data_IF_231871627718
#
_entry.id   IF_231871627718
#
_cell.length_a   1.000
_cell.length_b   1.000
_cell.length_c   1.000
_cell.angle_alpha   90.00
_cell.angle_beta   90.00
_cell.angle_gamma   90.00
#
_symmetry.space_group_name_H-M   'P 1'
#
loop_
_entity.id
_entity.type
_entity.pdbx_description
1 polymer ?
#
# COMPACT_ATOMS: atom_id res chain seq x y z
N UNK A 1 -0.35 -22.84 8.41
CA UNK A 1 -0.06 -23.00 6.96
C UNK A 1 1.38 -22.77 6.76
N UNK A 2 2.17 -23.96 5.74
CA UNK A 2 3.12 -23.18 5.47
C UNK A 2 2.96 -22.30 4.39
N UNK A 3 3.91 -21.37 3.93
CA UNK A 3 4.08 -20.38 3.04
C UNK A 3 3.86 -20.89 1.47
N UNK A 4 3.93 -21.46 1.40
CA UNK A 4 3.53 -22.52 -0.29
C UNK A 4 1.60 -22.66 0.04
N UNK A 5 1.13 -23.16 1.24
CA UNK A 5 -0.21 -23.38 1.25
C UNK A 5 -1.17 -22.21 1.90
N UNK A 6 -0.31 -20.73 2.40
CA UNK A 6 -0.60 -19.64 2.28
C UNK A 6 -0.69 -19.05 1.26
N UNK A 7 0.20 -19.08 0.66
CA UNK A 7 0.21 -18.78 -1.01
C UNK A 7 -1.09 -19.16 -2.24
N UNK A 8 -1.37 -20.59 -1.81
CA UNK A 8 -2.16 -20.95 -2.32
C UNK A 8 -3.15 -20.56 -1.87
N UNK A 9 -4.24 -20.71 -0.76
CA UNK A 9 -5.05 -20.15 -0.21
C UNK A 9 -5.30 -19.07 -1.23
N UNK A 10 -4.37 -18.13 -0.91
CA UNK A 10 -4.83 -16.21 -1.07
C UNK A 10 -4.99 -16.12 -2.69
N UNK A 11 -4.18 -17.25 -3.56
CA UNK A 11 -4.63 -17.45 -4.86
C UNK A 11 -5.89 -17.40 -5.30
N UNK A 12 -6.26 -18.89 -4.36
CA UNK A 12 -8.01 -18.77 -4.71
C UNK A 12 -9.39 -17.77 -4.37
N UNK A 13 -8.67 -17.27 -2.58
CA UNK A 13 -9.16 -16.00 -2.45
C UNK A 13 -9.46 -14.81 -3.33
N UNK A 14 -8.27 -14.30 -4.46
CA UNK A 14 -8.76 -13.65 -5.62
C UNK A 14 -8.91 -13.98 -6.46
N UNK A 15 -9.07 -15.24 -6.91
CA UNK A 15 -9.76 -15.61 -8.24
C UNK A 15 -11.08 -15.69 -8.24
N UNK A 16 -11.45 -15.20 -7.00
CA UNK A 16 -13.41 -14.91 -6.52
C UNK A 16 -13.96 -16.52 -6.40
N UNK A 17 -13.20 -17.37 -6.24
CA UNK A 17 -13.47 -18.96 -6.21
C UNK A 17 -14.42 -19.17 -5.04
N UNK A 18 -14.64 -18.30 -3.86
CA UNK A 18 -14.62 -18.42 -2.63
C UNK A 18 -15.60 -17.69 -2.45
N UNK A 19 -16.83 -18.50 -1.51
CA UNK A 19 -17.98 -17.80 -0.96
C UNK A 19 -17.64 -16.59 0.50
N UNK A 20 -18.85 -15.54 -0.59
CA UNK A 20 -18.52 -14.75 1.30
C UNK A 20 -18.45 -15.38 2.27
N UNK A 21 -19.41 -16.31 2.54
CA UNK A 21 -19.12 -17.29 3.96
C UNK A 21 -18.06 -18.08 4.53
N UNK A 22 -17.68 -18.37 3.39
CA UNK A 22 -15.99 -18.95 3.80
C UNK A 22 -14.87 -18.19 3.71
N UNK A 23 -14.93 -17.16 2.97
CA UNK A 23 -14.11 -15.74 3.35
C UNK A 23 -14.23 -15.54 4.46
N UNK A 24 -15.23 -15.28 5.30
CA UNK A 24 -15.43 -14.48 6.98
C UNK A 24 -15.10 -15.35 7.71
N UNK A 25 -15.13 -17.28 7.62
CA UNK A 25 -14.92 -17.69 8.25
C UNK A 25 -13.60 -18.41 8.56
N UNK A 26 -12.62 -18.16 7.27
CA UNK A 26 -11.27 -17.54 7.14
C UNK A 26 -10.43 -16.94 7.57
N UNK A 27 -10.77 -15.81 7.58
CA UNK A 27 -10.37 -14.31 8.71
C UNK A 27 -10.89 -14.18 9.78
N UNK A 28 -12.18 -14.85 10.48
CA UNK A 28 -12.36 -15.45 11.88
C UNK A 28 -11.16 -15.99 12.23
N UNK A 29 -11.24 -17.36 11.83
CA UNK A 29 -10.11 -18.51 12.23
C UNK A 29 -8.66 -17.68 12.08
N UNK A 30 -8.10 -17.07 10.99
CA UNK A 30 -6.73 -16.49 10.82
C UNK A 30 -6.92 -14.94 12.15
N UNK A 31 -7.74 -14.61 12.64
CA UNK A 31 -7.69 -13.13 13.83
C UNK A 31 -7.88 -13.69 14.56
N UNK A 32 -8.55 -14.96 15.08
CA UNK A 32 -8.58 -15.84 16.49
C UNK A 32 -7.00 -16.51 16.77
N UNK A 33 -6.69 -17.06 15.84
CA UNK A 33 -5.52 -17.76 15.67
C UNK A 33 -4.17 -16.80 15.66
N UNK A 34 -4.38 -16.03 15.27
CA UNK A 34 -3.03 -15.09 15.13
C UNK A 34 -2.00 -15.85 13.44
N UNK A 35 -1.59 -14.57 12.66
CA UNK A 35 -1.27 -14.88 11.60
C UNK A 35 0.44 -15.72 11.85
N UNK A 36 1.05 -16.53 11.22
CA UNK A 36 2.67 -16.88 11.49
C UNK A 36 3.64 -15.78 10.12
N UNK A 37 4.63 -15.84 10.57
CA UNK A 37 5.37 -15.53 9.60
C UNK A 37 4.90 -15.54 8.43
N UNK A 38 5.42 -17.12 8.59
CA UNK A 38 5.51 -17.99 6.98
C UNK A 38 3.98 -17.33 6.30
N UNK A 39 2.64 -17.38 6.75
CA UNK A 39 1.65 -17.10 5.98
C UNK A 39 1.65 -15.89 5.51
N UNK A 40 2.13 -14.68 6.25
CA UNK A 40 1.98 -13.34 6.06
C UNK A 40 3.38 -13.41 4.80
N UNK A 41 4.07 -13.95 4.60
CA UNK A 41 5.18 -13.74 3.31
C UNK A 41 5.11 -14.47 2.15
N UNK A 42 3.80 -15.29 2.80
CA UNK A 42 3.38 -16.63 1.48
C UNK A 42 2.09 -15.31 1.30
N UNK A 43 1.53 -14.86 1.43
CA UNK A 43 0.57 -13.76 1.44
C UNK A 43 0.62 -12.50 0.50
N UNK A 44 2.00 -11.76 1.51
CA UNK A 44 2.59 -10.77 0.28
C UNK A 44 2.66 -10.83 -0.73
N UNK A 45 3.52 -12.52 -0.75
CA UNK A 45 4.10 -12.89 -2.48
C UNK A 45 2.88 -12.77 -3.51
N UNK A 46 2.00 -13.08 -2.99
CA UNK A 46 0.75 -13.70 -4.35
C UNK A 46 0.38 -12.03 -4.29
N UNK A 47 -0.25 -11.28 -3.41
CA UNK A 47 -0.14 -9.98 -3.34
C UNK A 47 0.21 -8.68 -4.20
N UNK A 48 2.08 -9.34 -4.03
CA UNK A 48 2.79 -8.94 -5.17
C UNK A 48 2.82 -9.05 -6.18
N UNK A 49 2.77 -10.09 -6.68
CA UNK A 49 2.14 -10.70 -8.09
C UNK A 49 0.80 -10.12 -8.60
N UNK A 50 0.34 -9.87 -7.56
CA UNK A 50 -1.08 -9.39 -8.21
C UNK A 50 -1.44 -8.23 -8.40
N UNK A 51 -0.15 -7.21 -7.93
CA UNK A 51 -0.50 -6.03 -8.14
C UNK A 51 0.24 -5.46 -9.69
N UNK A 52 -0.33 -4.23 -9.87
CA UNK A 52 -0.37 -3.81 -11.21
C UNK A 52 1.82 -3.26 -10.88
N UNK A 53 2.49 -3.75 -11.50
CA UNK A 53 3.76 -3.56 -11.60
C UNK A 53 4.59 -1.85 -11.45
N UNK A 54 5.15 -1.71 -10.39
CA UNK A 54 5.65 -0.21 -10.43
C UNK A 54 6.87 -0.08 -11.02
N UNK A 55 7.24 -0.16 -12.15
CA UNK A 55 8.79 0.06 -12.55
C UNK A 55 10.00 1.45 -11.75
N UNK A 56 10.97 1.51 -11.00
CA UNK A 56 11.30 2.32 -10.30
C UNK A 56 12.59 2.26 -10.62
N UNK A 57 12.97 3.63 -11.47
CA UNK A 57 14.61 3.54 -12.06
C UNK A 57 15.81 3.96 -11.32
N UNK A 58 15.38 4.04 -10.22
CA UNK A 58 16.09 3.81 -8.84
C UNK A 58 15.68 4.12 -7.11
N UNK A 59 16.24 3.32 -6.44
CA UNK A 59 15.89 3.30 -4.85
C UNK A 59 15.40 4.37 -4.53
N UNK A 60 14.20 3.77 -4.25
CA UNK A 60 13.27 4.55 -3.50
C UNK A 60 13.23 4.41 -1.76
N UNK A 61 12.24 4.56 -0.84
CA UNK A 61 12.05 4.84 0.14
C UNK A 61 10.18 4.91 0.36
N UNK A 62 9.93 3.82 0.80
CA UNK A 62 7.72 3.84 1.68
C UNK A 62 8.07 4.63 3.24
N UNK A 63 7.19 4.85 3.03
CA UNK A 63 6.40 5.47 3.98
C UNK A 63 5.24 4.52 4.65
N UNK A 64 4.72 3.84 4.73
CA UNK A 64 3.48 4.00 4.92
C UNK A 64 3.21 2.82 6.72
N UNK A 65 2.13 2.73 6.85
CA UNK A 65 1.93 1.93 7.87
C UNK A 65 -0.48 1.40 7.61
N UNK A 66 0.44 0.40 8.44
CA UNK A 66 -1.17 -0.67 8.05
C UNK A 66 -2.35 0.30 8.43
N UNK A 67 -2.53 1.19 9.39
CA UNK A 67 -3.69 1.99 9.93
C UNK A 67 -4.20 1.12 11.14
N UNK A 68 -5.78 0.82 11.17
CA UNK A 68 -6.59 0.39 11.73
C UNK A 68 -6.43 0.41 13.15
N UNK A 69 -5.12 1.43 13.93
CA UNK A 69 -4.87 1.29 15.22
C UNK A 69 -5.84 2.16 16.41
N UNK A 70 -7.23 2.63 15.58
CA UNK A 70 -8.10 3.24 16.57
C UNK A 70 -7.51 4.87 17.02
N UNK A 71 -5.81 4.92 16.97
CA UNK A 71 -5.79 6.21 17.59
C UNK A 71 -6.18 7.65 16.28
N UNK A 72 -7.08 8.76 16.68
CA UNK A 72 -7.04 10.22 15.89
C UNK A 72 -5.40 10.42 15.82
N UNK A 73 -4.74 10.40 14.63
CA UNK A 73 -3.42 10.85 14.17
C UNK A 73 -3.85 11.54 13.03
N UNK A 74 -2.98 12.67 12.78
CA UNK A 74 -2.23 13.69 11.86
C UNK A 74 -2.00 12.32 10.79
N UNK A 75 -1.67 13.18 9.95
CA UNK A 75 -1.44 12.14 8.54
C UNK A 75 0.08 11.93 8.29
N UNK A 76 0.90 11.48 9.85
CA UNK A 76 2.22 11.58 9.69
C UNK A 76 3.09 10.83 9.00
N UNK A 77 2.98 9.29 8.52
CA UNK A 77 3.74 8.87 7.52
C UNK A 77 3.71 9.71 6.11
N UNK A 78 2.87 10.67 5.99
CA UNK A 78 2.63 11.37 4.21
C UNK A 78 3.70 12.62 5.06
N UNK A 79 3.02 12.71 6.29
CA UNK A 79 4.22 14.42 6.51
C UNK A 79 5.68 14.42 6.38
N UNK A 80 5.80 12.78 6.86
CA UNK A 80 7.05 12.41 6.85
C UNK A 80 7.89 12.18 5.32
N UNK A 81 6.90 11.76 4.56
CA UNK A 81 6.77 11.13 2.79
C UNK A 81 7.52 12.89 2.39
N UNK A 82 7.10 13.90 2.40
CA UNK A 82 7.22 15.61 1.94
C UNK A 82 8.41 15.93 2.98
N UNK A 83 8.70 15.57 4.45
CA UNK A 83 10.05 16.14 4.92
C UNK A 83 11.40 14.98 4.35
N UNK A 84 10.38 14.21 3.96
CA UNK A 84 12.29 13.00 3.41
C UNK A 84 12.41 13.28 1.91
N UNK A 85 11.59 13.79 1.38
CA UNK A 85 11.67 13.98 -0.16
C UNK A 85 12.48 15.84 0.02
N UNK A 86 11.78 16.52 0.66
CA UNK A 86 12.47 18.02 0.67
C UNK A 86 13.98 17.31 1.21
N UNK A 87 14.81 17.05 1.68
CA UNK A 87 15.50 16.31 2.04
C UNK A 87 16.62 16.02 1.06
N UNK A 88 15.92 15.20 -0.50
CA UNK A 88 16.32 15.11 -1.04
C UNK A 88 16.54 13.01 -1.35
N UNK A 89 15.35 12.84 -0.51
CA UNK A 89 14.91 11.31 -0.30
C UNK A 89 13.98 10.82 -1.20
N UNK A 90 14.48 10.11 -2.17
CA UNK A 90 13.35 9.74 -2.90
C UNK A 90 12.28 8.47 -1.96
N UNK A 91 10.98 8.97 -2.21
CA UNK A 91 9.86 8.68 -2.07
C UNK A 91 8.93 8.07 -2.75
N UNK A 92 8.68 6.75 -2.63
CA UNK A 92 7.32 6.27 -3.26
C UNK A 92 6.62 5.71 -2.18
N UNK A 93 5.46 6.37 -1.93
CA UNK A 93 4.69 6.21 -0.75
C UNK A 93 3.54 5.07 -1.21
N UNK A 94 2.89 3.81 -0.38
CA UNK A 94 1.65 3.04 -0.98
C UNK A 94 0.95 4.09 0.43
N UNK A 95 -0.47 4.43 -0.40
CA UNK A 95 -1.20 4.66 0.34
C UNK A 95 -2.73 4.36 -0.18
N UNK A 96 -3.82 4.90 0.76
CA UNK A 96 -5.32 4.74 0.92
C UNK A 96 -5.91 5.71 1.91
N UNK A 97 -7.30 5.79 1.42
CA UNK A 97 -8.42 7.24 1.67
C UNK A 97 -8.88 5.99 3.46
N UNK A 98 -9.00 6.59 4.20
CA UNK A 98 -8.82 6.28 5.68
C UNK A 98 -10.58 5.31 5.48
N UNK A 99 -10.17 3.99 6.22
CA UNK A 99 -11.25 2.95 6.17
C UNK A 99 -12.66 3.21 7.29
N UNK A 100 -12.43 4.54 8.14
CA UNK A 100 -13.48 4.78 9.17
C UNK A 100 -13.93 5.97 8.68
N UNK A 101 -13.17 7.27 8.50
CA UNK A 101 -13.16 8.57 8.52
C UNK A 101 -11.85 8.79 7.57
N UNK A 102 -11.96 9.84 6.83
CA UNK A 102 -11.55 10.71 6.00
C UNK A 102 -10.11 10.99 6.23
N UNK A 103 -9.00 10.25 6.96
CA UNK A 103 -7.59 10.38 7.64
C UNK A 103 -7.08 9.61 6.58
N UNK A 104 -6.76 9.12 5.61
CA UNK A 104 -5.99 8.52 4.80
C UNK A 104 -4.89 9.40 4.09
N UNK A 105 -4.09 8.54 4.02
CA UNK A 105 -3.00 9.88 2.73
C UNK A 105 -3.63 10.13 1.25
N UNK A 106 -4.43 9.73 0.84
CA UNK A 106 -5.38 10.17 -0.19
C UNK A 106 -6.52 11.18 -0.11
N UNK A 107 -7.01 10.85 1.25
CA UNK A 107 -7.79 11.80 1.88
C UNK A 107 -7.17 13.41 1.93
N UNK A 108 -5.67 13.40 2.65
CA UNK A 108 -4.89 14.43 2.35
C UNK A 108 -4.56 15.19 1.18
N UNK A 109 -3.95 14.24 0.30
CA UNK A 109 -3.78 14.50 -1.04
C UNK A 109 -4.74 15.39 -1.62
N UNK A 110 -5.88 14.89 -1.60
CA UNK A 110 -6.91 15.22 -2.28
C UNK A 110 -7.51 16.86 -1.89
N UNK A 111 -7.20 17.02 -0.89
CA UNK A 111 -7.58 18.14 0.48
C UNK A 111 -6.10 19.21 -0.66
N UNK A 112 -4.95 18.35 -0.43
CA UNK A 112 -3.73 19.74 -1.19
C UNK A 112 -4.18 19.75 -2.67
N UNK A 113 -4.92 18.95 -3.16
CA UNK A 113 -4.95 19.05 -4.64
C UNK A 113 -3.78 18.32 -5.41
N UNK A 114 -2.84 17.19 -4.98
CA UNK A 114 -1.83 16.80 -5.32
C UNK A 114 -2.55 15.65 -6.22
N UNK A 115 -2.45 15.02 -7.45
CA UNK A 115 -2.72 14.24 -7.99
C UNK A 115 -1.85 12.87 -8.11
N UNK A 116 -2.47 11.44 -7.35
CA UNK A 116 -1.99 10.51 -6.99
C UNK A 116 -2.36 8.89 -7.92
N UNK A 117 -3.48 9.72 -9.13
CA UNK A 117 -3.56 8.53 -10.25
C UNK A 117 -2.11 8.22 -10.79
N UNK A 118 -2.27 6.62 -11.17
CA UNK A 118 -1.30 6.03 -11.86
C UNK A 118 -1.99 6.74 -13.27
N UNK A 119 -0.92 7.29 -14.64
CA UNK A 119 -1.88 7.39 -16.15
C UNK A 119 -1.29 5.51 -16.55
N UNK A 120 -2.43 5.31 -17.30
CA UNK A 120 -2.90 4.37 -17.82
C UNK A 120 -1.63 3.53 -18.74
N UNK A 121 -0.58 4.02 -19.41
CA UNK A 121 0.55 3.99 -19.87
C UNK A 121 1.97 3.94 -19.27
N UNK A 122 1.75 4.39 -17.92
CA UNK A 122 3.16 4.59 -17.45
C UNK A 122 3.25 3.59 -16.48
N UNK A 123 3.79 2.30 -16.69
CA UNK A 123 4.50 1.35 -15.88
C UNK A 123 5.60 2.04 -15.29
N UNK A 124 6.16 3.23 -15.61
CA UNK A 124 7.40 3.74 -14.79
C UNK A 124 6.75 5.40 -14.50
N UNK A 125 7.72 5.37 -12.75
CA UNK A 125 7.08 6.28 -12.04
C UNK A 125 8.27 7.23 -12.94
N UNK A 126 8.45 8.40 -13.73
CA UNK A 126 9.47 9.10 -14.38
C UNK A 126 9.47 10.41 -13.30
N UNK A 127 10.37 10.41 -13.09
CA UNK A 127 10.96 11.97 -11.88
C UNK A 127 10.98 12.86 -12.89
N UNK A 128 9.75 13.93 -12.61
CA UNK A 128 10.29 15.11 -13.25
C UNK A 128 11.26 16.04 -13.26
N UNK A 129 12.35 15.92 -13.47
CA UNK A 129 13.64 17.09 -13.32
C UNK A 129 13.24 18.42 -13.26
N UNK A 130 13.19 19.15 -12.21
CA UNK A 130 13.65 20.72 -12.59
C UNK A 130 12.45 21.84 -11.86
N UNK A 131 11.40 21.49 -11.10
CA UNK A 131 11.25 22.10 -10.19
C UNK A 131 11.32 22.46 -8.80
N UNK A 132 11.67 22.95 -7.94
CA UNK A 132 12.21 22.95 -6.69
C UNK A 132 10.59 22.67 -5.73
N UNK A 133 9.87 22.07 -6.11
CA UNK A 133 8.54 21.80 -4.99
C UNK A 133 8.42 20.83 -4.34
N UNK A 134 9.16 20.12 -3.80
CA UNK A 134 9.08 19.35 -2.63
C UNK A 134 7.49 18.25 -3.05
N UNK A 135 7.37 17.61 -3.97
CA UNK A 135 6.68 16.47 -4.16
C UNK A 135 6.85 15.05 -3.63
N UNK A 136 6.44 13.69 -3.24
CA UNK A 136 7.14 12.68 -3.38
C UNK A 136 7.21 12.58 -5.08
N UNK A 137 8.41 11.62 -4.98
CA UNK A 137 8.09 11.05 -6.77
C UNK A 137 7.24 10.42 -7.17
N UNK A 138 6.47 9.29 -6.04
CA UNK A 138 5.39 8.57 -6.63
C UNK A 138 4.39 8.73 -4.90
N UNK A 139 3.42 9.09 -5.49
CA UNK A 139 2.40 7.92 -4.16
C UNK A 139 1.47 7.64 -5.29
N UNK A 140 1.26 5.77 -4.54
CA UNK A 140 0.50 4.89 -5.48
C UNK A 140 -0.46 4.32 -5.12
N UNK A 141 -1.50 3.99 -5.39
CA UNK A 141 -2.76 3.10 -5.14
C UNK A 141 -2.57 1.92 -4.37
#
# INVERSE_FOLDING_TARGET
>A
MSESEASACLRVLLGGEVSDEQMAELLVALAEKGETADEVVGFCRVLQESAQPLTLTQDCMDVCGTGGSGLSRFNVSTAVAFVAASAGIRIAKHGNRGSRRPNGSFDLLDALGCPFELAEDSGSCSSRPGSASSMPDCITR
#
